data_IF_897102434826
#
_entry.id   IF_897102434826
#
_cell.length_a   1.000
_cell.length_b   1.000
_cell.length_c   1.000
_cell.angle_alpha   90.00
_cell.angle_beta   90.00
_cell.angle_gamma   90.00
#
_symmetry.space_group_name_H-M   'P 1'
#
loop_
_entity.id
_entity.type
_entity.pdbx_description
1 polymer ?
#
# COMPACT_ATOMS: atom_id res chain seq x y z
N UNK A 1 -2.71 18.50 7.94
CA UNK A 1 -3.36 18.38 9.93
C UNK A 1 -3.34 16.62 9.88
N UNK A 2 -2.10 15.99 10.05
CA UNK A 2 -2.39 14.10 10.40
C UNK A 2 -3.65 13.84 11.09
N UNK A 3 -4.42 13.38 10.99
CA UNK A 3 -5.95 12.99 11.02
C UNK A 3 -5.21 11.83 12.48
N UNK A 4 -4.43 11.02 12.45
CA UNK A 4 -4.51 10.35 13.24
C UNK A 4 -2.70 10.25 14.11
N UNK A 5 -2.55 10.17 15.06
CA UNK A 5 -1.33 10.17 16.32
C UNK A 5 -1.78 9.36 17.42
N UNK A 6 -0.69 8.66 17.91
CA UNK A 6 -0.80 7.81 18.43
C UNK A 6 -0.68 7.90 19.81
N UNK A 7 -1.46 7.37 21.25
CA UNK A 7 -1.44 7.80 22.47
C UNK A 7 -0.11 7.50 22.95
N UNK A 8 0.69 7.04 22.54
CA UNK A 8 2.20 6.80 22.97
C UNK A 8 2.93 8.37 22.10
N UNK A 9 3.43 9.05 23.52
CA UNK A 9 4.34 10.24 23.11
C UNK A 9 5.78 10.20 23.64
N UNK A 10 6.88 10.63 22.94
CA UNK A 10 7.96 10.42 23.23
C UNK A 10 8.54 12.20 23.03
N UNK A 11 9.31 12.49 23.94
CA UNK A 11 10.11 13.76 24.08
C UNK A 11 11.21 13.97 22.96
N UNK A 12 11.00 14.86 21.94
CA UNK A 12 11.67 15.39 20.90
C UNK A 12 12.62 16.59 21.45
N UNK A 13 13.84 16.21 21.81
CA UNK A 13 14.91 17.43 22.50
C UNK A 13 15.02 18.69 21.25
N UNK A 14 14.90 18.28 19.92
CA UNK A 14 15.26 19.28 19.06
C UNK A 14 13.74 20.15 18.74
N UNK A 15 12.32 20.05 19.44
CA UNK A 15 11.25 20.12 19.39
C UNK A 15 11.08 20.99 20.47
N UNK A 16 11.67 20.78 21.51
CA UNK A 16 11.48 20.90 22.46
C UNK A 16 10.24 20.61 23.46
N UNK A 17 9.59 19.40 23.16
CA UNK A 17 7.83 19.21 23.28
C UNK A 17 8.15 17.54 23.36
N UNK A 18 6.88 17.16 23.83
CA UNK A 18 6.15 15.16 23.18
C UNK A 18 5.66 15.63 21.79
N UNK A 19 6.42 14.21 21.39
CA UNK A 19 5.70 13.68 20.20
C UNK A 19 4.87 12.90 20.41
N UNK A 20 3.93 12.40 19.45
CA UNK A 20 3.49 11.49 19.11
C UNK A 20 4.55 10.25 18.10
N UNK A 21 4.70 9.13 19.13
CA UNK A 21 5.29 8.13 18.23
C UNK A 21 4.90 8.18 17.02
N UNK A 22 4.00 7.52 16.82
CA UNK A 22 3.36 7.36 15.22
C UNK A 22 2.26 8.52 14.86
N UNK A 23 2.29 8.66 13.88
CA UNK A 23 1.30 9.60 12.59
C UNK A 23 1.13 9.32 11.91
N UNK A 24 -0.30 9.47 11.32
CA UNK A 24 -1.09 9.05 9.89
C UNK A 24 -1.49 10.39 9.58
N UNK A 25 -1.05 10.66 8.23
CA UNK A 25 -1.84 11.46 7.72
C UNK A 25 -2.61 10.72 6.06
N UNK A 26 -3.79 10.69 6.07
CA UNK A 26 -4.92 10.26 5.22
C UNK A 26 -4.78 10.83 3.54
N UNK A 27 -4.21 12.30 4.16
CA UNK A 27 -4.64 13.15 2.42
C UNK A 27 -3.27 12.76 1.91
N UNK A 28 -2.17 13.07 2.82
CA UNK A 28 -0.99 12.68 1.84
C UNK A 28 -0.48 11.16 2.11
N UNK A 29 -1.15 10.53 2.49
CA UNK A 29 -0.78 9.19 2.73
C UNK A 29 0.56 8.90 3.27
N UNK A 30 0.66 9.33 4.33
CA UNK A 30 1.98 9.51 4.63
C UNK A 30 2.10 9.26 6.36
N UNK A 31 2.69 7.72 6.52
CA UNK A 31 2.97 7.55 7.86
C UNK A 31 4.55 8.18 7.83
N UNK A 32 4.49 8.88 9.12
CA UNK A 32 5.61 9.13 10.56
C UNK A 32 5.58 8.62 12.02
N UNK A 33 7.09 8.15 11.80
CA UNK A 33 7.78 7.27 13.30
C UNK A 33 8.30 8.28 13.59
N UNK A 34 8.29 8.21 15.20
CA UNK A 34 9.54 9.27 15.94
C UNK A 34 10.42 7.85 16.44
N UNK A 35 11.44 7.57 16.17
CA UNK A 35 12.78 6.94 16.49
C UNK A 35 12.98 7.29 18.14
N UNK A 36 12.90 7.13 18.88
CA UNK A 36 13.42 7.31 20.48
C UNK A 36 15.12 6.99 20.55
N UNK A 37 15.63 6.09 19.59
CA UNK A 37 16.78 5.82 20.41
C UNK A 37 17.80 6.34 19.40
N UNK A 38 17.44 7.21 17.94
CA UNK A 38 18.07 7.95 17.53
C UNK A 38 17.68 9.33 17.41
N UNK A 39 16.76 9.47 18.02
CA UNK A 39 16.23 11.12 18.17
C UNK A 39 15.38 11.80 16.70
N UNK A 40 15.21 10.93 15.92
CA UNK A 40 15.37 11.08 14.45
C UNK A 40 13.28 10.78 14.00
N UNK A 41 12.87 11.95 13.47
CA UNK A 41 11.74 11.95 12.59
C UNK A 41 12.01 10.85 11.36
N UNK A 42 11.55 9.56 11.29
CA UNK A 42 11.23 9.15 9.91
C UNK A 42 9.72 8.84 9.02
N UNK A 43 9.89 9.13 7.92
CA UNK A 43 8.59 8.95 7.16
C UNK A 43 8.69 7.94 6.00
N UNK A 44 7.59 7.59 6.09
CA UNK A 44 7.00 6.59 4.78
C UNK A 44 6.06 7.91 3.86
N UNK A 45 5.82 7.84 2.69
CA UNK A 45 5.12 8.02 1.65
C UNK A 45 4.47 7.26 0.53
N UNK A 46 3.53 6.76 0.70
CA UNK A 46 2.91 6.12 -0.02
C UNK A 46 2.18 5.95 -1.41
N UNK A 47 2.97 5.81 -2.37
CA UNK A 47 2.25 6.92 -4.11
C UNK A 47 1.29 5.60 -4.49
N UNK A 48 0.89 4.63 -4.06
CA UNK A 48 0.21 3.53 -5.00
C UNK A 48 -0.89 3.98 -4.23
N UNK A 49 -2.48 4.60 -6.05
CA UNK A 49 -3.08 4.69 -5.61
C UNK A 49 -4.15 3.96 -5.04
N UNK A 50 -4.29 2.50 -4.72
CA UNK A 50 -5.37 1.57 -4.14
C UNK A 50 -4.96 1.83 -2.46
N UNK A 51 -3.51 1.98 -1.96
CA UNK A 51 -3.54 2.58 -0.70
C UNK A 51 -4.09 4.15 -0.34
N UNK A 52 -3.96 4.90 -1.05
CA UNK A 52 -5.14 6.21 -1.10
C UNK A 52 -6.20 5.78 -1.19
N UNK A 53 -7.42 5.06 -1.62
CA UNK A 53 -8.25 4.54 -1.94
C UNK A 53 -8.70 4.12 -0.51
N UNK A 54 -7.79 2.91 -0.28
CA UNK A 54 -8.01 1.87 0.98
C UNK A 54 -7.92 2.80 2.02
N UNK A 55 -7.30 3.82 2.27
CA UNK A 55 -7.03 4.66 3.66
C UNK A 55 -8.39 5.59 3.21
N UNK A 56 -8.74 6.27 2.23
CA UNK A 56 -9.84 7.33 2.25
C UNK A 56 -11.15 5.90 3.03
N UNK A 57 -11.79 5.08 2.12
CA UNK A 57 -12.56 4.05 2.67
C UNK A 57 -12.20 3.85 3.83
N UNK A 58 -11.43 3.33 4.62
CA UNK A 58 -11.36 2.87 6.01
C UNK A 58 -11.30 4.18 7.20
N UNK A 59 -10.45 5.49 6.63
CA UNK A 59 -11.06 6.60 7.22
C UNK A 59 -12.71 7.11 7.43
N UNK A 60 -13.45 6.62 6.81
CA UNK A 60 -14.98 6.92 6.43
C UNK A 60 -15.51 5.78 6.99
N UNK A 61 -15.24 4.65 6.87
CA UNK A 61 -16.58 3.58 7.00
C UNK A 61 -15.43 2.83 8.66
N UNK A 62 -14.22 2.76 8.86
CA UNK A 62 -13.64 1.90 9.77
C UNK A 62 -12.61 2.67 10.72
N UNK A 63 -12.63 4.38 11.29
CA UNK A 63 -11.76 5.15 11.83
C UNK A 63 -10.99 4.38 12.73
N UNK A 64 -11.93 3.65 13.68
CA UNK A 64 -11.35 3.25 15.13
C UNK A 64 -10.08 1.76 14.83
N UNK A 65 -10.28 1.27 13.33
CA UNK A 65 -9.30 0.64 13.05
C UNK A 65 -7.99 1.20 12.36
N UNK A 66 -7.74 2.36 12.29
CA UNK A 66 -6.76 2.73 11.73
C UNK A 66 -6.35 3.72 12.76
N UNK A 67 -6.92 4.16 13.95
CA UNK A 67 -6.62 4.64 15.43
C UNK A 67 -5.92 3.82 16.08
N UNK A 68 -6.46 2.44 16.50
CA UNK A 68 -5.94 1.07 16.57
C UNK A 68 -4.19 0.38 15.91
N UNK A 69 -4.37 1.09 14.88
CA UNK A 69 -3.14 0.23 13.80
C UNK A 69 -2.04 1.50 14.14
N UNK A 70 -2.32 2.80 14.41
CA UNK A 70 -1.03 3.81 14.87
C UNK A 70 -1.05 3.50 16.45
N UNK A 71 -2.00 3.66 17.26
CA UNK A 71 -1.46 3.19 18.54
C UNK A 71 -0.87 2.27 18.94
N UNK A 72 -0.97 1.24 18.36
CA UNK A 72 0.12 -0.13 18.22
C UNK A 72 1.48 -0.24 17.41
N UNK A 73 1.20 0.78 17.00
CA UNK A 73 2.37 1.55 15.78
C UNK A 73 2.51 0.46 14.75
N UNK A 74 1.95 -0.80 14.31
CA UNK A 74 1.38 -1.84 13.49
C UNK A 74 1.43 -1.23 12.01
N UNK A 75 0.89 0.61 11.56
CA UNK A 75 0.32 1.25 10.60
C UNK A 75 0.96 0.96 9.54
N UNK A 76 2.14 0.80 9.54
CA UNK A 76 3.43 0.70 8.32
C UNK A 76 3.20 -0.16 8.26
N UNK A 77 3.21 -1.35 8.70
CA UNK A 77 3.16 -2.75 8.35
C UNK A 77 2.43 -3.05 7.62
N UNK A 78 1.28 -2.83 8.34
CA UNK A 78 -0.19 -3.14 7.64
C UNK A 78 -0.14 -2.45 6.19
N UNK A 79 0.32 -1.31 5.88
CA UNK A 79 0.10 -1.02 4.55
C UNK A 79 1.04 -1.78 3.56
N UNK A 80 2.53 -2.13 4.27
CA UNK A 80 3.45 -2.53 3.41
C UNK A 80 2.80 -4.02 2.65
N UNK A 81 2.42 -4.53 4.21
CA UNK A 81 1.76 -6.37 4.10
C UNK A 81 0.24 -6.19 2.96
N UNK A 82 -0.30 -4.97 2.95
CA UNK A 82 -1.23 -4.77 1.76
C UNK A 82 -0.63 -4.89 0.23
N UNK A 83 0.46 -3.36 0.46
CA UNK A 83 0.40 -3.15 -0.92
C UNK A 83 1.70 -4.98 -1.51
N UNK A 84 2.39 -5.41 -0.63
CA UNK A 84 2.79 -7.10 -1.20
C UNK A 84 1.70 -7.96 -1.13
N UNK A 85 0.48 -8.03 -0.94
CA UNK A 85 -0.14 -8.98 -1.08
C UNK A 85 -0.81 -8.53 -2.44
N UNK A 86 -1.11 -7.04 -2.84
CA UNK A 86 -1.87 -7.03 -3.71
C UNK A 86 -0.66 -7.22 -5.01
N UNK A 87 0.04 -6.92 -4.93
CA UNK A 87 1.57 -6.91 -6.00
C UNK A 87 1.36 -8.70 -6.05
N UNK A 88 1.71 -9.19 -5.55
CA UNK A 88 1.43 -10.94 -4.77
C UNK A 88 0.29 -11.36 -6.15
N UNK A 89 -1.05 -10.80 -5.80
CA UNK A 89 -2.22 -11.17 -6.07
C UNK A 89 -2.02 -10.99 -7.74
N UNK A 90 -1.62 -9.48 -7.94
CA UNK A 90 -1.09 -8.95 -10.01
C UNK A 90 -0.87 -10.11 -10.20
N UNK A 91 0.72 -10.26 -9.90
CA UNK A 91 1.31 -11.18 -10.42
C UNK A 91 1.15 -12.74 -10.43
N UNK A 92 0.46 -13.37 -9.19
CA UNK A 92 -0.27 -14.80 -9.82
C UNK A 92 -1.77 -14.67 -10.91
N UNK A 93 -2.39 -13.52 -10.95
CA UNK A 93 -3.33 -13.49 -12.02
C UNK A 93 -3.17 -13.33 -13.37
N UNK A 94 -1.68 -12.86 -13.51
CA UNK A 94 -0.92 -12.84 -14.90
C UNK A 94 -0.29 -14.01 -15.14
N UNK A 95 0.35 -14.56 -14.08
CA UNK A 95 1.02 -16.17 -14.51
C UNK A 95 0.11 -16.96 -14.95
N UNK A 96 -1.10 -16.78 -14.85
CA UNK A 96 -2.27 -17.74 -14.93
C UNK A 96 -2.88 -17.27 -16.43
N UNK A 97 -3.25 -16.18 -16.34
CA UNK A 97 -3.74 -15.66 -17.69
C UNK A 97 -2.67 -15.98 -19.18
N UNK A 98 -0.93 -15.87 -18.81
CA UNK A 98 0.25 -16.73 -19.59
C UNK A 98 -0.21 -17.93 -19.78
N UNK A 99 -0.73 -18.66 -19.11
CA UNK A 99 -0.88 -20.38 -19.10
C UNK A 99 -2.00 -20.33 -20.08
N UNK A 100 -2.71 -19.37 -19.96
CA UNK A 100 -4.45 -20.01 -20.14
C UNK A 100 -4.73 -19.12 -21.76
N UNK A 101 -4.23 -18.05 -21.73
CA UNK A 101 -4.34 -17.26 -23.44
C UNK A 101 -3.80 -17.42 -24.55
N UNK A 102 -5.03 -18.16 -25.30
CA UNK A 102 -4.37 -18.61 -26.62
C UNK A 102 -3.79 -17.88 -27.77
N UNK A 103 -3.87 -16.37 -27.36
CA UNK A 103 -3.19 -15.31 -28.00
C UNK A 103 -1.11 -15.16 -27.49
N UNK A 104 -1.26 -15.62 -26.57
CA UNK A 104 -0.27 -15.25 -25.28
C UNK A 104 0.97 -16.55 -25.94
N UNK A 105 0.32 -17.68 -25.85
CA UNK A 105 0.84 -18.56 -25.96
C UNK A 105 1.25 -18.95 -27.37
N UNK A 106 0.32 -18.05 -28.48
CA UNK A 106 0.64 -18.52 -29.55
C UNK A 106 1.93 -17.05 -29.74
N UNK A 107 1.84 -15.99 -29.43
CA UNK A 107 2.66 -15.12 -29.42
C UNK A 107 4.60 -15.86 -28.92
N UNK A 108 4.37 -16.52 -27.57
CA UNK A 108 5.66 -17.33 -27.27
C UNK A 108 6.26 -18.28 -28.03
N UNK A 109 4.90 -18.89 -29.05
CA UNK A 109 5.51 -20.31 -29.81
C UNK A 109 6.47 -19.28 -31.28
N UNK A 110 5.49 -17.80 -31.55
CA UNK A 110 6.18 -17.37 -32.93
C UNK A 110 7.69 -16.92 -32.30
N UNK A 111 7.58 -16.80 -31.12
CA UNK A 111 9.09 -15.48 -30.97
C UNK A 111 8.89 -13.79 -30.63
N UNK A 112 7.53 -13.73 -31.13
CA UNK A 112 6.98 -11.89 -31.18
C UNK A 112 6.72 -11.52 -29.44
N UNK A 113 8.31 -10.92 -29.47
CA UNK A 113 8.16 -9.98 -27.92
C UNK A 113 7.25 -8.95 -28.07
N UNK A 114 7.41 -8.27 -29.21
CA UNK A 114 6.57 -7.14 -28.82
C UNK A 114 4.81 -7.40 -28.61
N UNK A 115 4.40 -8.66 -29.10
CA UNK A 115 2.92 -8.97 -28.67
C UNK A 115 2.87 -9.42 -27.62
N UNK A 116 3.83 -10.51 -27.21
CA UNK A 116 4.14 -10.73 -25.67
C UNK A 116 4.21 -9.76 -24.69
N UNK A 117 4.99 -8.75 -24.81
CA UNK A 117 4.82 -7.67 -24.09
C UNK A 117 3.26 -6.45 -24.06
N UNK A 118 3.02 -6.51 -25.40
CA UNK A 118 1.88 -6.10 -24.99
C UNK A 118 0.38 -6.91 -24.59
N UNK A 119 0.37 -8.30 -24.77
CA UNK A 119 -0.38 -8.84 -23.69
C UNK A 119 -0.08 -9.08 -22.26
N UNK A 120 1.31 -8.84 -21.50
CA UNK A 120 1.38 -8.76 -20.31
C UNK A 120 1.07 -7.63 -19.42
N UNK A 121 1.32 -6.23 -20.20
CA UNK A 121 0.73 -5.15 -19.96
C UNK A 121 -1.02 -5.34 -20.18
N UNK A 122 -1.17 -5.43 -21.29
CA UNK A 122 -3.02 -5.49 -20.57
C UNK A 122 -3.09 -6.44 -19.44
N UNK A 123 -2.73 -7.72 -19.49
CA UNK A 123 -3.02 -8.41 -18.06
C UNK A 123 -2.39 -7.89 -16.82
N UNK A 124 -1.85 -7.29 -17.15
CA UNK A 124 -1.54 -5.89 -15.48
C UNK A 124 -2.48 -5.27 -15.62
N UNK A 125 -2.79 -4.77 -16.29
CA UNK A 125 -4.00 -4.10 -16.23
C UNK A 125 -5.05 -4.51 -15.56
N UNK A 126 -5.84 -5.27 -16.17
CA UNK A 126 -6.82 -5.92 -16.16
C UNK A 126 -6.94 -6.78 -14.55
N UNK A 127 -5.83 -7.42 -14.22
CA UNK A 127 -5.72 -7.84 -12.86
C UNK A 127 -5.44 -6.84 -11.93
N UNK A 128 -4.78 -5.42 -12.19
CA UNK A 128 -5.11 -4.82 -11.35
C UNK A 128 -6.43 -4.07 -11.01
N UNK A 129 -7.18 -4.13 -11.74
CA UNK A 129 -8.72 -3.51 -11.62
C UNK A 129 -9.25 -4.55 -11.17
N UNK A 130 -9.11 -5.91 -11.40
CA UNK A 130 -9.94 -7.04 -10.36
C UNK A 130 -9.99 -6.84 -8.84
N UNK A 131 -8.21 -6.93 -8.34
CA UNK A 131 -7.69 -6.84 -7.44
C UNK A 131 -7.83 -5.47 -6.45
N UNK A 132 -8.33 -4.65 -6.75
CA UNK A 132 -8.75 -3.23 -6.55
C UNK A 132 -9.78 -3.34 -5.97
N UNK A 133 -10.64 -3.67 -6.43
CA UNK A 133 -12.43 -3.88 -6.44
C UNK A 133 -12.12 -5.00 -4.71
N UNK A 134 -11.44 -5.93 -4.67
CA UNK A 134 -11.35 -6.72 -3.77
C UNK A 134 -10.96 -5.78 -2.28
N UNK A 135 -9.90 -5.49 -2.84
CA UNK A 135 -8.77 -4.87 -1.43
C UNK A 135 -9.08 -3.44 -1.19
N UNK A 136 -9.89 -2.52 -1.74
CA UNK A 136 -10.45 -1.43 -0.81
C UNK A 136 -11.43 -1.61 0.21
N UNK A 137 -12.06 -2.48 -0.13
CA UNK A 137 -13.07 -2.93 1.46
C UNK A 137 -12.81 -4.02 2.70
N UNK A 138 -11.42 -4.36 2.35
CA UNK A 138 -10.86 -4.87 3.82
C UNK A 138 -10.34 -4.28 5.00
#
# INVERSE_FOLDING_TARGET
MSRYKSEQTAYNPLKKKSVPLWRLDTNTVTVTHFNTDTQTEESKTYHTDFIRYHLHFSDSHCPDRLRRLVNEGKIMQYLDDMERKVSEAISRQVELWKQTDSCYQKAVLSGDSEKMLGLENCFVNMARETVFECMVYI
#
